data_IF_995697384549
#
_entry.id   IF_995697384549
#
_cell.length_a   1.000
_cell.length_b   1.000
_cell.length_c   1.000
_cell.angle_alpha   90.00
_cell.angle_beta   90.00
_cell.angle_gamma   90.00
#
_symmetry.space_group_name_H-M   'P 1'
#
loop_
_entity.id
_entity.type
_entity.pdbx_description
1 polymer ?
#
# COMPACT_ATOMS: atom_id res chain seq x y z
N UNK A 1 -7.06 -15.84 14.43
CA UNK A 1 -7.85 -15.48 12.99
C UNK A 1 -6.73 -16.22 11.78
N UNK A 2 -7.96 -16.84 10.92
CA UNK A 2 -7.22 -17.68 9.58
C UNK A 2 -6.68 -16.31 9.07
N UNK A 3 -5.50 -16.70 8.86
CA UNK A 3 -4.42 -16.03 8.34
C UNK A 3 -4.16 -16.76 6.79
N UNK A 4 -4.30 -16.57 5.53
CA UNK A 4 -3.94 -16.83 4.49
C UNK A 4 -3.09 -16.09 3.61
N UNK A 5 -2.17 -16.95 2.99
CA UNK A 5 -0.62 -16.01 1.90
C UNK A 5 -1.04 -16.15 0.62
N UNK A 6 -1.27 -14.58 0.52
CA UNK A 6 -1.43 -14.58 -1.35
C UNK A 6 -0.11 -13.78 -1.85
N UNK A 7 0.73 -13.90 -2.88
CA UNK A 7 1.56 -13.39 -3.49
C UNK A 7 2.37 -12.82 -2.49
N UNK A 8 2.54 -13.12 -1.25
CA UNK A 8 3.63 -13.11 0.08
C UNK A 8 2.78 -12.09 1.09
N UNK A 9 1.51 -11.76 0.84
CA UNK A 9 0.86 -10.71 1.00
C UNK A 9 -0.07 -11.91 2.83
N UNK A 10 0.12 -11.47 3.81
CA UNK A 10 -0.88 -12.33 4.74
C UNK A 10 -2.04 -11.36 4.70
N UNK A 11 -3.18 -12.37 4.21
CA UNK A 11 -4.35 -11.63 4.25
C UNK A 11 -5.25 -12.04 5.47
N UNK A 12 -5.82 -11.59 6.83
CA UNK A 12 -5.98 -11.38 7.53
C UNK A 12 -7.84 -11.12 7.89
N UNK A 13 -8.61 -11.63 8.00
CA UNK A 13 -9.90 -11.81 8.35
C UNK A 13 -10.23 -11.53 9.85
N UNK A 14 -10.15 -9.56 10.30
CA UNK A 14 -10.51 -9.07 11.18
C UNK A 14 -11.34 -9.40 12.13
N UNK A 15 -12.67 -10.42 11.54
CA UNK A 15 -13.70 -10.53 11.87
C UNK A 15 -15.42 -10.07 11.24
N UNK A 16 -16.04 -10.04 11.66
CA UNK A 16 -17.56 -9.28 11.20
C UNK A 16 -17.58 -8.28 11.44
N UNK A 17 -17.99 -7.37 10.24
CA UNK A 17 -18.24 -5.76 10.07
C UNK A 17 -19.89 -5.45 10.14
N UNK A 18 -20.84 -6.60 10.57
CA UNK A 18 -22.44 -6.47 11.08
C UNK A 18 -23.05 -5.38 11.21
N UNK A 19 -22.65 -4.59 12.04
CA UNK A 19 -23.03 -3.24 12.76
C UNK A 19 -22.01 -2.34 12.28
N UNK A 20 -22.82 -0.85 11.99
CA UNK A 20 -22.35 0.24 12.16
C UNK A 20 -21.58 0.54 12.84
N UNK A 21 -20.13 1.20 12.19
CA UNK A 21 -19.55 1.56 13.28
C UNK A 21 -19.45 3.25 13.74
N UNK A 22 -19.52 3.61 15.05
CA UNK A 22 -19.32 4.95 15.17
C UNK A 22 -18.16 5.40 16.15
N UNK A 23 -17.27 5.92 15.67
CA UNK A 23 -16.41 5.97 16.47
C UNK A 23 -16.60 6.90 17.50
N UNK A 24 -15.54 6.67 18.80
CA UNK A 24 -16.00 7.32 20.02
C UNK A 24 -15.54 8.63 19.59
N UNK A 25 -16.61 10.24 20.24
CA UNK A 25 -16.00 11.37 20.38
C UNK A 25 -14.88 11.91 20.48
N UNK A 26 -14.03 10.95 21.88
CA UNK A 26 -12.29 11.19 21.52
C UNK A 26 -11.62 11.15 20.43
N UNK A 27 -12.33 10.67 19.28
CA UNK A 27 -11.64 10.23 17.88
C UNK A 27 -11.54 11.69 17.46
N UNK A 28 -11.92 12.62 17.78
CA UNK A 28 -11.82 14.24 17.19
C UNK A 28 -10.20 13.93 17.11
N UNK A 29 -9.75 13.99 15.54
CA UNK A 29 -8.77 14.07 14.93
C UNK A 29 -7.14 14.60 15.97
N UNK A 30 -6.69 13.04 16.40
CA UNK A 30 -4.83 14.24 16.16
C UNK A 30 -4.92 14.76 15.23
N UNK A 31 -3.82 15.28 14.71
CA UNK A 31 -2.95 15.88 13.68
C UNK A 31 -3.01 14.52 12.77
N UNK A 32 -3.34 14.17 11.51
CA UNK A 32 -3.54 13.43 10.93
C UNK A 32 -2.10 13.31 10.74
N UNK A 33 -1.62 12.02 10.68
CA UNK A 33 -0.20 11.78 10.93
C UNK A 33 0.35 12.23 8.97
N UNK A 34 1.05 12.96 8.48
CA UNK A 34 0.81 13.95 7.57
C UNK A 34 2.26 12.82 6.66
N UNK A 35 2.01 12.88 5.21
CA UNK A 35 3.35 12.18 4.15
C UNK A 35 3.21 12.84 3.10
N UNK A 36 4.42 12.70 2.85
CA UNK A 36 4.78 13.42 1.57
C UNK A 36 4.33 12.81 0.44
N UNK A 37 3.72 12.81 -0.60
CA UNK A 37 3.04 11.91 -1.44
C UNK A 37 4.00 12.30 -3.05
N UNK A 38 3.53 11.33 -3.44
CA UNK A 38 4.26 11.50 -5.41
C UNK A 38 2.83 11.52 -5.77
N UNK A 39 2.97 12.74 -6.95
CA UNK A 39 2.19 13.09 -7.83
C UNK A 39 2.39 12.36 -8.85
N UNK A 40 0.92 11.27 -9.47
CA UNK A 40 1.89 10.52 -10.78
C UNK A 40 1.31 10.66 -11.64
N UNK A 41 1.58 11.86 -13.20
CA UNK A 41 0.87 11.69 -14.48
C UNK A 41 1.60 11.11 -15.41
N UNK A 42 0.24 10.21 -15.85
CA UNK A 42 0.79 9.89 -17.05
C UNK A 42 1.21 8.73 -17.05
N UNK A 43 0.92 7.69 -15.86
CA UNK A 43 1.43 6.57 -15.79
C UNK A 43 0.19 5.39 -15.63
N UNK A 44 -0.97 5.73 -15.63
CA UNK A 44 -2.24 4.87 -15.91
C UNK A 44 -3.23 6.40 -16.84
N UNK A 45 -4.16 6.07 -17.37
CA UNK A 45 -5.70 6.82 -17.78
C UNK A 45 -5.90 7.72 -16.58
N UNK A 46 -5.63 7.14 -15.36
CA UNK A 46 -6.25 7.75 -13.79
C UNK A 46 -4.47 8.30 -13.30
N UNK A 47 -5.02 9.82 -13.14
CA UNK A 47 -3.53 10.25 -12.33
C UNK A 47 -3.41 10.31 -10.85
N UNK A 48 -2.83 9.41 -10.03
CA UNK A 48 -2.46 9.02 -9.05
C UNK A 48 -2.17 9.84 -7.91
N UNK A 49 -2.67 10.29 -6.88
CA UNK A 49 -1.49 10.75 -5.65
C UNK A 49 -1.17 9.56 -4.35
N UNK A 50 0.55 9.18 -4.15
CA UNK A 50 0.45 8.10 -3.34
C UNK A 50 0.93 8.44 -2.07
N UNK A 51 0.48 9.03 -0.73
CA UNK A 51 1.12 9.04 0.50
C UNK A 51 2.65 8.00 0.52
N UNK A 52 3.38 8.16 0.69
CA UNK A 52 4.84 7.41 0.91
C UNK A 52 5.28 7.71 2.38
N UNK A 53 6.15 9.19 2.17
CA UNK A 53 6.83 9.65 3.70
C UNK A 53 6.12 9.82 4.40
N UNK A 54 5.80 9.02 5.67
CA UNK A 54 5.64 9.47 6.56
C UNK A 54 5.96 10.91 7.14
N UNK A 55 5.92 11.90 8.18
CA UNK A 55 6.38 12.48 8.94
C UNK A 55 7.22 12.17 9.59
N UNK A 56 6.27 11.25 10.50
CA UNK A 56 7.29 10.76 11.79
C UNK A 56 6.88 9.15 11.73
N UNK A 57 8.66 9.06 12.70
CA UNK A 57 8.96 7.62 12.59
C UNK A 57 8.24 7.01 13.94
N UNK A 58 7.54 5.79 13.58
CA UNK A 58 6.53 5.06 14.57
C UNK A 58 5.46 4.00 14.15
N UNK A 59 4.51 3.64 14.70
CA UNK A 59 3.37 2.85 13.81
C UNK A 59 2.36 3.97 13.97
N UNK A 60 1.03 3.40 12.74
CA UNK A 60 0.37 4.39 12.83
C UNK A 60 -0.60 3.31 13.93
N UNK A 61 -1.22 4.23 14.88
CA UNK A 61 -2.39 3.06 15.45
C UNK A 61 -3.81 3.88 15.30
N UNK A 62 -4.44 2.80 15.04
CA UNK A 62 -5.55 3.17 14.74
C UNK A 62 -6.69 2.95 15.95
N UNK A 63 -6.17 2.36 16.96
CA UNK A 63 -6.86 2.39 18.51
C UNK A 63 -8.48 2.05 18.60
N UNK A 64 -9.18 2.74 19.88
CA UNK A 64 -10.64 3.04 19.26
C UNK A 64 -11.29 3.40 18.33
N UNK A 65 -10.36 4.28 17.23
CA UNK A 65 -10.88 4.79 15.96
C UNK A 65 -11.19 4.15 14.85
N UNK A 66 -10.98 3.20 14.74
CA UNK A 66 -11.32 2.19 13.71
C UNK A 66 -11.74 1.01 13.97
N UNK A 67 -12.51 0.52 13.38
CA UNK A 67 -13.23 -0.94 13.32
C UNK A 67 -12.55 -1.64 13.84
N UNK A 68 -12.19 -2.64 14.97
CA UNK A 68 -11.34 -3.71 15.72
C UNK A 68 -9.86 -2.92 15.92
N UNK A 69 -9.83 -1.40 15.66
CA UNK A 69 -8.22 -0.94 15.47
C UNK A 69 -7.44 -1.38 16.48
N UNK A 70 -7.85 -1.52 18.05
CA UNK A 70 -6.60 -1.78 19.01
C UNK A 70 -6.10 -3.59 18.91
N UNK A 71 -7.36 -4.39 17.83
CA UNK A 71 -6.97 -5.46 17.57
C UNK A 71 -6.04 -5.57 16.14
N UNK A 72 -6.00 -4.59 15.71
CA UNK A 72 -5.25 -4.88 14.03
C UNK A 72 -3.74 -4.39 14.79
N UNK A 73 -3.85 -3.42 15.74
CA UNK A 73 -2.67 -2.37 16.25
C UNK A 73 -1.95 -3.28 16.94
N UNK A 74 -2.23 -4.39 17.43
CA UNK A 74 -1.81 -5.67 18.68
C UNK A 74 -1.40 -6.42 17.45
N UNK A 75 -1.99 -6.88 16.23
CA UNK A 75 -1.72 -7.53 15.46
C UNK A 75 -0.12 -6.99 14.63
N UNK A 76 -0.24 -6.30 14.07
CA UNK A 76 0.83 -5.38 13.44
C UNK A 76 1.97 -5.80 14.47
N UNK A 77 1.94 -4.97 15.87
CA UNK A 77 3.01 -5.03 16.47
C UNK A 77 3.43 -6.54 17.47
N UNK A 78 2.58 -7.90 17.23
CA UNK A 78 3.19 -8.74 17.04
C UNK A 78 3.95 -9.10 16.18
N UNK A 79 3.42 -8.64 14.93
CA UNK A 79 4.56 -9.14 13.17
C UNK A 79 5.21 -8.75 13.15
N UNK A 80 5.69 -7.19 13.61
CA UNK A 80 7.04 -6.65 13.53
C UNK A 80 7.88 -7.70 15.01
N UNK A 81 7.73 -8.24 15.58
CA UNK A 81 7.89 -8.41 16.76
C UNK A 81 8.63 -10.00 16.29
N UNK A 82 8.14 -10.69 15.38
CA UNK A 82 8.66 -11.74 14.82
C UNK A 82 9.33 -11.93 13.73
N UNK A 83 9.99 -10.28 12.98
CA UNK A 83 10.05 -10.66 11.84
C UNK A 83 8.91 -10.49 10.47
N UNK A 84 9.24 -9.60 9.26
CA UNK A 84 8.06 -9.70 8.79
C UNK A 84 8.48 -10.88 7.73
N UNK A 85 7.81 -12.33 7.87
CA UNK A 85 8.11 -13.26 6.55
C UNK A 85 7.35 -12.79 5.22
N UNK A 86 6.23 -11.84 5.56
CA UNK A 86 5.57 -11.30 4.59
C UNK A 86 5.51 -9.74 4.07
N UNK A 87 5.59 -9.49 2.63
CA UNK A 87 5.77 -8.31 2.15
C UNK A 87 4.96 -7.38 2.89
N UNK A 88 3.68 -7.45 3.49
CA UNK A 88 2.55 -6.91 3.98
C UNK A 88 1.42 -7.19 4.34
N UNK A 89 0.65 -7.34 5.25
CA UNK A 89 -0.57 -7.27 5.77
C UNK A 89 -1.84 -6.50 5.11
N UNK A 90 -2.67 -7.58 4.60
CA UNK A 90 -3.98 -6.52 4.36
C UNK A 90 -5.24 -7.33 5.67
N UNK A 91 -5.45 -6.39 6.12
CA UNK A 91 -6.76 -6.59 7.20
C UNK A 91 -8.44 -6.42 6.99
N UNK A 92 -8.89 -7.11 6.90
CA UNK A 92 -10.56 -6.90 6.12
C UNK A 92 -11.23 -7.56 7.18
N UNK A 93 -12.88 -6.96 7.16
CA UNK A 93 -13.64 -7.20 7.81
C UNK A 93 -14.52 -8.51 6.80
N UNK A 94 -14.92 -9.45 7.51
CA UNK A 94 -15.52 -10.69 6.39
C UNK A 94 -16.65 -11.44 7.84
N UNK A 95 -17.50 -11.34 7.72
CA UNK A 95 -19.25 -11.05 6.66
C UNK A 95 -19.16 -8.79 6.75
N UNK A 96 -18.62 -7.99 5.74
CA UNK A 96 -19.15 -6.95 6.04
C UNK A 96 -19.87 -6.31 5.09
N UNK A 97 -21.11 -5.82 5.44
CA UNK A 97 -22.41 -5.35 4.47
C UNK A 97 -22.02 -3.96 3.74
N UNK A 98 -22.03 -2.80 4.38
CA UNK A 98 -21.64 -1.44 3.98
C UNK A 98 -20.76 -1.17 4.79
N UNK A 99 -19.94 0.03 4.24
CA UNK A 99 -19.19 1.39 4.89
C UNK A 99 -19.88 1.70 6.13
N UNK A 100 -18.96 2.02 7.37
CA UNK A 100 -19.79 2.77 8.17
C UNK A 100 -19.93 4.04 8.03
N UNK A 101 -20.85 4.95 9.05
CA UNK A 101 -21.51 6.06 8.34
C UNK A 101 -20.68 7.15 8.19
N UNK A 102 -19.46 7.32 9.10
CA UNK A 102 -18.59 8.40 8.64
C UNK A 102 -17.67 7.78 7.14
N UNK A 103 -18.03 6.81 6.52
CA UNK A 103 -17.27 6.55 5.41
C UNK A 103 -18.37 6.31 4.40
N UNK A 104 -17.56 6.97 3.26
CA UNK A 104 -18.15 6.52 1.67
C UNK A 104 -17.66 5.11 0.93
N UNK A 105 -18.46 4.36 0.27
CA UNK A 105 -17.64 3.67 -0.63
C UNK A 105 -16.91 4.19 -1.67
N UNK A 106 -15.93 3.92 -1.93
CA UNK A 106 -14.75 4.21 -2.96
C UNK A 106 -14.70 3.51 -4.24
N UNK A 107 -14.52 2.24 -4.01
CA UNK A 107 -14.19 0.70 -4.81
C UNK A 107 -15.22 -0.58 -4.13
N UNK A 108 -15.78 -0.56 -5.30
CA UNK A 108 -16.38 -2.46 -5.34
C UNK A 108 -15.95 -3.10 -6.40
N UNK A 109 -15.77 -4.28 -5.84
CA UNK A 109 -15.32 -5.25 -7.02
C UNK A 109 -16.37 -6.69 -6.32
N UNK A 110 -16.94 -7.24 -7.09
CA UNK A 110 -17.91 -8.51 -7.07
C UNK A 110 -17.24 -9.81 -8.31
N UNK A 111 -17.31 -10.76 -7.17
CA UNK A 111 -16.83 -12.06 -8.34
C UNK A 111 -17.70 -12.77 -8.54
N UNK A 112 -18.58 -12.75 -9.75
CA UNK A 112 -19.85 -13.70 -10.27
C UNK A 112 -19.65 -14.99 -10.27
N UNK A 113 -20.44 -15.53 -10.50
CA UNK A 113 -20.39 -17.42 -10.36
C UNK A 113 -20.16 -18.10 -11.13
N UNK A 114 -19.47 -17.37 -12.28
CA UNK A 114 -18.42 -17.92 -13.33
C UNK A 114 -17.02 -17.29 -13.43
N UNK A 115 -17.00 -17.14 -12.10
CA UNK A 115 -15.73 -16.27 -11.73
C UNK A 115 -15.47 -15.19 -12.21
N UNK A 116 -15.96 -14.35 -13.23
CA UNK A 116 -15.51 -13.21 -13.68
C UNK A 116 -15.55 -12.25 -12.70
N UNK A 117 -14.79 -11.25 -12.70
CA UNK A 117 -14.46 -9.95 -11.71
C UNK A 117 -15.40 -8.65 -12.12
N UNK A 118 -16.00 -7.93 -11.53
CA UNK A 118 -16.52 -6.94 -12.03
C UNK A 118 -16.06 -5.58 -10.66
N UNK A 119 -15.61 -4.71 -11.27
CA UNK A 119 -14.68 -3.88 -10.48
C UNK A 119 -15.19 -2.65 -10.89
N UNK A 120 -15.09 -1.44 -9.97
CA UNK A 120 -15.09 -0.33 -9.76
C UNK A 120 -14.57 0.90 -9.08
N UNK A 121 -14.49 1.61 -9.19
CA UNK A 121 -13.70 2.81 -8.13
C UNK A 121 -12.02 2.71 -8.05
N UNK A 122 -11.58 1.85 -6.29
CA UNK A 122 -10.16 1.95 -6.06
C UNK A 122 -10.09 0.31 -6.51
N UNK A 123 -10.80 -0.42 -7.48
CA UNK A 123 -10.31 -1.55 -7.90
C UNK A 123 -10.18 -1.64 -9.15
N UNK A 124 -10.28 -0.55 -9.90
CA UNK A 124 -10.03 -0.15 -11.47
C UNK A 124 -8.92 1.15 -11.67
N UNK A 125 -8.06 0.43 -12.46
CA UNK A 125 -6.80 0.34 -12.22
C UNK A 125 -5.76 1.68 -11.85
N UNK A 126 -4.50 0.59 -11.69
CA UNK A 126 -3.35 0.13 -12.42
C UNK A 126 -2.63 -1.03 -11.76
N UNK A 127 -2.29 -2.25 -12.62
CA UNK A 127 -0.96 -2.75 -12.22
C UNK A 127 -0.10 -2.06 -12.69
N UNK A 128 0.82 -1.71 -11.76
CA UNK A 128 2.32 -0.52 -11.81
C UNK A 128 2.92 -1.36 -12.03
N UNK A 129 3.63 -0.75 -13.30
CA UNK A 129 4.92 -2.09 -14.09
C UNK A 129 5.76 -1.00 -13.41
N UNK A 130 6.36 -1.61 -12.12
CA UNK A 130 7.18 -1.09 -11.35
C UNK A 130 6.42 0.41 -10.62
N UNK A 131 6.67 0.66 -8.99
CA UNK A 131 6.42 1.96 -8.89
C UNK A 131 7.17 2.95 -9.12
N UNK A 132 6.56 4.04 -9.75
CA UNK A 132 7.40 5.21 -10.33
C UNK A 132 8.08 5.56 -9.75
N UNK A 133 8.49 5.57 -8.74
CA UNK A 133 9.78 6.12 -7.32
C UNK A 133 10.78 5.27 -7.27
N UNK A 134 10.80 4.17 -7.92
CA UNK A 134 11.75 3.41 -8.00
C UNK A 134 11.99 3.27 -9.85
N UNK A 135 12.95 3.50 -10.23
CA UNK A 135 13.51 3.58 -11.97
C UNK A 135 13.89 2.46 -12.24
N UNK A 136 13.11 1.16 -12.68
CA UNK A 136 13.32 -0.02 -12.95
C UNK A 136 13.25 -0.89 -11.77
N UNK A 137 12.52 -1.22 -11.00
CA UNK A 137 12.28 -1.55 -9.86
C UNK A 137 11.30 -2.57 -9.98
N UNK A 138 11.34 -3.80 -8.82
CA UNK A 138 10.45 -5.05 -9.24
C UNK A 138 8.96 -4.41 -10.01
N UNK A 139 8.28 -5.16 -10.20
CA UNK A 139 6.79 -5.46 -10.17
C UNK A 139 6.12 -5.03 -9.21
N UNK A 140 4.93 -4.75 -9.08
CA UNK A 140 4.07 -4.52 -7.99
C UNK A 140 2.50 -5.02 -8.25
N UNK A 141 2.53 -5.84 -7.26
CA UNK A 141 1.08 -5.74 -7.50
C UNK A 141 0.38 -5.20 -6.09
N UNK A 142 -0.28 -4.42 -6.30
CA UNK A 142 -1.48 -3.53 -5.59
C UNK A 142 -1.93 -4.41 -4.28
N UNK A 143 -1.99 -4.38 -3.09
CA UNK A 143 -2.96 -5.07 -2.43
C UNK A 143 -4.64 -4.91 -2.38
N UNK A 144 -5.07 -4.16 -3.45
CA UNK A 144 -6.37 -3.86 -3.49
C UNK A 144 -6.68 -4.87 -4.87
N UNK A 145 -5.46 -5.28 -5.92
CA UNK A 145 -5.86 -6.36 -6.71
C UNK A 145 -5.75 -7.80 -5.92
N UNK A 146 -4.39 -8.10 -4.96
CA UNK A 146 -4.64 -9.41 -4.00
C UNK A 146 -5.71 -9.20 -3.42
N UNK A 147 -6.70 -8.16 -3.12
CA UNK A 147 -7.76 -8.58 -2.58
C UNK A 147 -9.32 -9.16 -2.98
N UNK A 148 -9.03 -8.80 -4.59
CA UNK A 148 -9.99 -9.05 -5.69
C UNK A 148 -9.57 -10.99 -6.23
N UNK A 149 -8.23 -11.19 -6.25
CA UNK A 149 -7.87 -12.47 -6.39
C UNK A 149 -8.25 -13.25 -5.53
N UNK A 150 -8.46 -12.92 -4.43
CA UNK A 150 -8.91 -13.88 -3.14
C UNK A 150 -10.51 -13.85 -3.42
N UNK A 151 -10.81 -13.17 -3.85
CA UNK A 151 -12.43 -13.55 -3.51
C UNK A 151 -12.94 -14.81 -4.39
N UNK A 152 -13.80 -15.36 -3.11
CA UNK A 152 -14.04 -16.72 -3.65
C UNK A 152 -15.63 -16.39 -4.81
N UNK A 153 -16.14 -17.17 -5.23
CA UNK A 153 -17.15 -16.84 -6.14
C UNK A 153 -18.75 -16.18 -5.61
N UNK A 154 -19.22 -15.69 -6.25
CA UNK A 154 -20.44 -14.42 -5.34
C UNK A 154 -19.88 -14.24 -4.14
N UNK A 155 -18.57 -13.83 -3.90
CA UNK A 155 -17.74 -12.85 -2.71
C UNK A 155 -17.85 -11.63 -3.42
N UNK A 156 -18.13 -10.55 -2.62
CA UNK A 156 -17.56 -9.41 -2.83
C UNK A 156 -16.77 -8.39 -1.79
N UNK A 157 -16.11 -7.73 -2.21
CA UNK A 157 -15.16 -6.78 -1.18
C UNK A 157 -15.58 -5.12 -1.62
N UNK A 158 -15.33 -4.32 -0.42
CA UNK A 158 -15.97 -2.98 -0.58
C UNK A 158 -14.88 -2.10 -0.10
N UNK A 159 -14.33 -0.87 -0.65
CA UNK A 159 -13.53 -0.04 -0.19
C UNK A 159 -14.19 0.73 0.24
N UNK A 160 -13.77 1.63 1.78
CA UNK A 160 -14.55 2.41 2.24
C UNK A 160 -13.59 3.71 2.75
N UNK A 161 -13.46 4.95 2.17
CA UNK A 161 -12.53 5.82 3.00
C UNK A 161 -14.02 6.77 3.80
N UNK A 162 -13.14 7.99 4.81
CA UNK A 162 -13.55 8.40 4.83
C UNK A 162 -14.34 9.52 4.39
N UNK A 163 -15.35 10.05 4.64
CA UNK A 163 -16.06 11.28 3.65
C UNK A 163 -14.98 12.05 3.49
N UNK A 164 -15.10 12.75 2.42
CA UNK A 164 -14.15 13.93 1.58
C UNK A 164 -12.54 13.04 1.35
N UNK A 165 -12.47 12.30 1.58
CA UNK A 165 -10.95 11.54 1.59
C UNK A 165 -10.92 10.74 -0.10
N UNK A 166 -9.95 10.96 -0.35
CA UNK A 166 -9.59 10.10 -1.73
C UNK A 166 -8.79 8.90 -1.13
N UNK A 167 -8.66 7.89 -2.69
CA UNK A 167 -8.07 6.53 -1.68
C UNK A 167 -6.31 6.47 -3.09
N UNK A 168 -5.55 5.72 -2.55
CA UNK A 168 -4.22 5.46 -2.98
C UNK A 168 -4.66 4.15 -3.78
N UNK A 169 -3.57 4.15 -4.58
CA UNK A 169 -3.74 2.64 -4.91
C UNK A 169 -3.45 1.62 -4.23
N UNK A 170 -2.94 1.66 -2.95
CA UNK A 170 -1.96 0.56 -1.93
C UNK A 170 -3.58 0.10 -0.87
N UNK A 171 -4.99 0.75 -1.13
CA UNK A 171 -6.10 0.68 -0.31
C UNK A 171 -5.94 1.73 0.41
N UNK A 172 -5.08 2.75 0.75
CA UNK A 172 -5.36 3.64 1.90
C UNK A 172 -6.26 4.69 1.97
N UNK A 173 -6.40 5.54 2.87
CA UNK A 173 -7.28 6.64 2.35
C UNK A 173 -6.43 8.03 2.93
N UNK A 174 -6.87 9.15 1.82
CA UNK A 174 -6.02 10.15 2.04
C UNK A 174 -6.68 11.62 1.73
N UNK A 175 -5.93 12.79 2.43
CA UNK A 175 -6.84 14.09 1.71
C UNK A 175 -5.81 14.82 1.89
N UNK A 176 -5.48 15.84 0.81
CA UNK A 176 -4.25 17.01 0.60
C UNK A 176 -4.77 17.90 1.21
N UNK A 177 -3.11 18.49 1.91
CA UNK A 177 -2.95 19.41 2.90
C UNK A 177 -2.27 20.97 2.32
N UNK A 178 -2.39 21.76 2.46
CA UNK A 178 -1.41 22.77 1.90
C UNK A 178 0.00 22.85 2.70
N UNK A 179 0.69 22.93 1.98
CA UNK A 179 2.72 22.80 2.07
C UNK A 179 2.54 23.62 3.58
N UNK A 180 1.51 24.70 3.57
CA UNK A 180 2.04 25.22 5.20
C UNK A 180 2.24 24.64 6.02
N UNK A 181 0.65 23.46 6.24
CA UNK A 181 0.58 22.87 7.50
C UNK A 181 1.40 21.71 7.30
N UNK A 182 2.34 21.15 6.48
CA UNK A 182 3.60 20.51 6.47
C UNK A 182 4.76 20.86 7.54
N UNK A 183 4.90 21.91 6.68
CA UNK A 183 5.93 22.98 7.12
C UNK A 183 7.56 22.55 6.68
N UNK A 184 8.34 22.08 7.28
CA UNK A 184 9.64 21.63 6.99
C UNK A 184 9.44 19.76 6.68
N UNK A 185 10.28 19.85 5.44
CA UNK A 185 10.07 18.34 4.43
C UNK A 185 10.81 17.30 5.53
N UNK A 186 10.20 17.47 6.37
CA UNK A 186 10.87 16.09 7.18
C UNK A 186 9.91 14.84 6.34
N UNK A 187 10.97 13.48 7.03
CA UNK A 187 10.26 12.19 6.35
C UNK A 187 10.88 11.07 7.22
N UNK A 188 10.21 10.41 7.27
CA UNK A 188 10.89 8.98 8.07
C UNK A 188 11.12 8.23 7.32
N UNK A 189 12.40 7.12 7.38
CA UNK A 189 13.07 6.45 6.40
C UNK A 189 13.33 5.23 7.46
N UNK A 190 12.75 4.29 6.46
CA UNK A 190 12.25 2.90 6.65
C UNK A 190 14.52 2.22 6.56
N UNK A 191 14.89 2.09 7.57
CA UNK A 191 16.31 0.89 7.57
C UNK A 191 16.33 -0.32 7.51
N UNK A 192 16.18 -1.40 6.74
CA UNK A 192 16.34 -2.87 6.27
C UNK A 192 17.90 -3.11 5.87
N UNK A 193 18.30 -4.27 6.66
CA UNK A 193 19.48 -5.05 6.44
C UNK A 193 19.55 -5.43 5.02
N UNK A 194 20.52 -5.29 4.26
CA UNK A 194 20.66 -5.54 2.58
C UNK A 194 20.40 -7.50 2.37
N UNK A 195 20.61 -8.12 3.88
CA UNK A 195 20.06 -9.60 3.85
C UNK A 195 19.14 -10.17 3.54
N UNK A 196 17.66 -8.99 4.32
CA UNK A 196 16.86 -9.38 4.92
C UNK A 196 15.95 -9.74 3.44
N UNK A 197 16.44 -9.73 2.11
CA UNK A 197 15.27 -10.04 0.72
C UNK A 197 16.17 -10.19 0.07
N UNK A 198 15.19 -11.04 -1.12
CA UNK A 198 16.11 -11.60 -2.41
C UNK A 198 14.72 -10.58 -3.71
N UNK A 199 15.26 -10.82 -4.75
CA UNK A 199 14.39 -10.43 -5.94
C UNK A 199 14.12 -11.81 -6.79
N UNK A 200 12.75 -12.03 -6.69
CA UNK A 200 12.45 -13.60 -7.26
C UNK A 200 11.29 -12.77 -8.71
N UNK A 201 11.77 -13.69 -9.60
CA UNK A 201 10.47 -13.28 -10.71
C UNK A 201 9.55 -14.19 -10.00
N UNK A 202 8.11 -13.52 -10.40
CA UNK A 202 6.63 -13.77 -9.72
C UNK A 202 5.94 -13.69 -10.96
N UNK A 203 4.73 -14.46 -11.70
CA UNK A 203 3.59 -14.51 -12.41
C UNK A 203 2.45 -14.12 -11.55
N UNK A 204 1.84 -13.02 -11.45
CA UNK A 204 0.38 -12.74 -11.25
C UNK A 204 -0.65 -12.19 -12.36
N UNK A 205 -1.91 -12.64 -12.09
CA UNK A 205 -3.10 -12.22 -12.94
C UNK A 205 -3.69 -11.21 -12.46
N UNK A 206 -3.98 -10.37 -13.02
CA UNK A 206 -4.83 -8.97 -13.05
C UNK A 206 -5.67 -8.82 -14.54
N UNK A 207 -6.45 -9.02 -14.19
CA UNK A 207 -8.01 -8.76 -15.41
C UNK A 207 -7.76 -9.34 -16.72
N UNK A 208 -8.18 -11.05 -16.22
CA UNK A 208 -7.16 -11.65 -17.11
C UNK A 208 -6.31 -11.55 -18.03
N UNK A 209 -5.30 -10.65 -17.51
CA UNK A 209 -3.77 -10.71 -18.04
C UNK A 209 -2.75 -11.13 -17.11
N UNK A 210 -1.94 -11.97 -17.68
CA UNK A 210 -0.52 -12.00 -16.81
C UNK A 210 0.71 -11.27 -16.69
N UNK A 211 0.67 -11.10 -15.88
CA UNK A 211 2.24 -9.87 -15.54
C UNK A 211 3.14 -10.86 -14.83
N UNK A 212 4.71 -10.74 -15.61
CA UNK A 212 5.91 -11.57 -14.78
C UNK A 212 6.62 -10.45 -14.92
N UNK A 213 7.12 -10.28 -13.41
CA UNK A 213 8.85 -9.35 -13.51
C UNK A 213 9.16 -9.58 -12.00
N UNK A 214 10.20 -9.36 -12.02
CA UNK A 214 11.01 -8.99 -10.34
C UNK A 214 9.75 -8.75 -9.46
N UNK A 215 10.00 -9.69 -8.07
CA UNK A 215 9.30 -8.87 -7.03
C UNK A 215 10.05 -9.46 -5.65
N UNK A 216 10.19 -8.35 -4.86
CA UNK A 216 10.58 -8.58 -3.19
C UNK A 216 9.91 -9.89 -2.91
N UNK A 217 11.28 -10.74 -1.91
CA UNK A 217 10.84 -11.80 -1.61
C UNK A 217 11.67 -11.79 0.17
N UNK A 218 10.87 -12.02 1.17
CA UNK A 218 11.47 -11.75 2.28
C UNK A 218 11.86 -12.99 2.68
N UNK A 219 13.24 -13.25 2.97
CA UNK A 219 13.76 -14.72 3.27
C UNK A 219 14.48 -14.87 4.64
N UNK A 220 14.68 -13.24 5.02
CA UNK A 220 15.03 -13.92 6.53
C UNK A 220 14.28 -14.12 7.97
N UNK A 221 14.57 -15.22 8.88
CA UNK A 221 13.56 -15.49 9.91
C UNK A 221 13.39 -14.43 11.01
N UNK A 222 13.99 -13.10 10.71
CA UNK A 222 13.73 -12.48 11.46
C UNK A 222 14.37 -10.84 10.75
N UNK A 223 13.58 -9.34 10.90
CA UNK A 223 14.03 -8.75 10.36
C UNK A 223 14.88 -7.44 11.01
N UNK A 224 15.81 -7.05 10.49
CA UNK A 224 16.36 -5.79 11.49
C UNK A 224 16.14 -4.68 10.68
N UNK A 225 14.77 -4.12 11.84
CA UNK A 225 13.95 -3.05 11.00
C UNK A 225 14.45 -1.72 11.91
N UNK A 226 14.77 -0.67 11.57
CA UNK A 226 15.21 0.61 12.26
C UNK A 226 14.58 1.53 11.69
N UNK A 227 14.38 2.94 12.03
CA UNK A 227 13.82 4.01 11.44
C UNK A 227 14.71 5.08 11.85
N UNK A 228 14.39 6.45 10.95
CA UNK A 228 15.22 7.28 11.23
C UNK A 228 14.61 8.54 10.49
N UNK A 229 14.26 10.17 11.30
CA UNK A 229 13.92 11.22 10.81
C UNK A 229 15.20 12.04 9.88
N UNK A 230 14.47 12.27 8.89
CA UNK A 230 14.99 13.40 8.18
C UNK A 230 14.24 14.37 7.40
N UNK A 231 15.33 15.37 7.30
CA UNK A 231 15.04 16.28 6.27
C UNK A 231 15.34 16.08 4.67
N UNK A 232 14.58 16.45 4.24
CA UNK A 232 14.59 16.41 2.51
C UNK A 232 14.93 17.62 1.59
N UNK A 233 15.88 17.25 0.96
CA UNK A 233 16.19 18.12 0.35
C UNK A 233 15.62 18.40 -1.49
N UNK A 234 15.35 19.47 -2.19
CA UNK A 234 15.33 19.27 -3.56
C UNK A 234 16.01 18.33 -4.20
N UNK A 235 17.22 17.95 -4.21
CA UNK A 235 18.23 17.14 -4.44
C UNK A 235 17.13 15.63 -4.56
N UNK A 236 17.30 15.19 -3.16
CA UNK A 236 15.87 13.94 -2.85
C UNK A 236 15.06 13.58 -3.94
N UNK A 237 14.38 14.54 -4.02
CA UNK A 237 12.85 14.05 -5.35
C UNK A 237 13.65 14.10 -6.99
N UNK A 238 14.99 14.27 -7.22
CA UNK A 238 15.70 14.53 -8.38
C UNK A 238 15.81 13.06 -9.30
N UNK A 239 16.21 11.82 -9.18
CA UNK A 239 15.50 10.96 -9.33
C UNK A 239 13.98 10.70 -9.61
N UNK A 240 13.21 10.30 -9.08
CA UNK A 240 11.67 10.33 -8.95
C UNK A 240 11.30 11.52 -10.06
N UNK A 241 11.96 12.26 -10.06
CA UNK A 241 11.50 13.62 -11.55
C UNK A 241 11.61 13.36 -12.34
N UNK A 242 12.77 13.07 -12.47
CA UNK A 242 13.54 12.21 -14.14
C UNK A 242 12.88 11.17 -14.58
N UNK A 243 12.30 10.28 -13.95
CA UNK A 243 11.29 9.23 -14.36
C UNK A 243 10.30 9.49 -14.66
N UNK A 244 9.80 10.38 -13.87
CA UNK A 244 8.34 10.78 -14.11
C UNK A 244 7.92 11.65 -15.26
N UNK A 245 9.53 12.76 -15.72
CA UNK A 245 9.51 13.24 -17.15
C UNK A 245 9.97 12.93 -17.89
N UNK A 246 10.76 11.38 -18.34
CA UNK A 246 11.39 10.71 -19.02
C UNK A 246 10.45 8.98 -19.55
N UNK A 247 9.16 8.99 -19.04
CA UNK A 247 8.14 8.28 -19.04
C UNK A 247 9.36 6.55 -18.90
N UNK A 248 9.31 6.42 -17.62
CA UNK A 248 9.83 4.87 -17.64
C UNK A 248 9.08 3.33 -18.23
N UNK A 249 7.94 3.64 -18.88
CA UNK A 249 6.96 2.94 -19.24
C UNK A 249 7.70 1.45 -19.62
N UNK A 250 8.70 1.74 -20.63
CA UNK A 250 9.33 0.30 -21.06
C UNK A 250 10.00 -0.71 -19.88
N UNK A 251 9.64 -1.81 -19.64
CA UNK A 251 10.22 -2.86 -19.15
C UNK A 251 11.47 -3.25 -20.04
N UNK A 252 12.50 -4.28 -18.91
CA UNK A 252 13.31 -4.28 -20.02
C UNK A 252 13.41 -5.21 -20.66
N UNK A 253 13.55 -4.57 -22.05
CA UNK A 253 14.18 -5.78 -23.43
C UNK A 253 15.51 -5.00 -23.59
N UNK A 254 16.36 -5.09 -22.70
CA UNK A 254 18.05 -5.10 -23.49
C UNK A 254 18.08 -3.42 -23.96
N UNK A 255 19.30 -2.85 -22.59
CA UNK A 255 20.09 -2.21 -22.75
C UNK A 255 20.74 -2.33 -21.35
N UNK A 256 21.68 -2.73 -21.49
CA UNK A 256 23.30 -3.06 -20.74
C UNK A 256 23.50 -1.31 -19.91
N UNK A 257 23.44 -0.83 -18.59
CA UNK A 257 24.11 -0.14 -18.26
C UNK A 257 23.67 -0.27 -16.65
N UNK A 258 24.33 -0.83 -16.15
CA UNK A 258 25.08 -1.38 -14.48
C UNK A 258 25.42 -0.25 -13.85
N UNK A 259 24.17 0.52 -12.88
CA UNK A 259 24.55 1.55 -11.93
C UNK A 259 23.76 0.69 -10.63
N UNK A 260 24.90 -0.22 -9.78
CA UNK A 260 24.92 -0.15 -8.80
C UNK A 260 23.86 0.51 -7.43
N UNK A 261 22.87 0.15 -6.91
CA UNK A 261 22.53 1.41 -6.06
C UNK A 261 22.75 0.95 -4.72
N UNK A 262 23.76 0.50 -4.34
CA UNK A 262 24.75 0.02 -3.29
C UNK A 262 25.76 1.46 -2.69
N UNK A 263 25.32 2.60 -3.26
CA UNK A 263 26.16 3.62 -2.64
C UNK A 263 25.24 5.28 -1.79
N UNK A 264 24.31 4.42 -1.29
CA UNK A 264 23.80 5.25 -0.17
C UNK A 264 24.20 5.10 1.36
N UNK A 265 25.39 5.39 1.84
CA UNK A 265 26.41 5.23 2.85
C UNK A 265 27.54 5.97 2.84
N UNK A 266 27.24 6.96 3.17
CA UNK A 266 28.37 7.94 3.93
C UNK A 266 28.06 9.31 4.41
#
# INVERSE_FOLDING_TARGET
MPTSTLSQYAINNVGPLTTVFTAPESCVTPPPDLHLAFSQTGVSEANFTNPFWRRTCGPALYGDCYPSGSQIDAASASASDKGFSDFYTIDYFSPASACPDAYTTVGLAVKGANGEVESSGAFVPPVVTGPAFIPHGPMYNPPLNLLMEALEEGETAVMCCPASYSHGINGDCYSRVPDSAYGEKTACEAHQATGDYTLITRTFTYNDTAYTGGIYSYTAASQSYSTSTRTLETVDFEPVRRCLEAGCHDGPQGRRGGGRWDDFGE
#
